data_IF_382275070981
#
_entry.id   IF_382275070981
#
_cell.length_a   1.000
_cell.length_b   1.000
_cell.length_c   1.000
_cell.angle_alpha   90.00
_cell.angle_beta   90.00
_cell.angle_gamma   90.00
#
_symmetry.space_group_name_H-M   'P 1'
#
loop_
_entity.id
_entity.type
_entity.pdbx_description
1 polymer ?
#
# COMPACT_ATOMS: atom_id res chain seq x y z
N UNK A 1 -0.98 -6.87 -6.24
CA UNK A 1 -1.09 -7.31 -4.69
C UNK A 1 -2.76 -6.27 -3.82
N UNK A 2 -3.08 -7.29 -3.19
CA UNK A 2 -4.24 -6.59 -2.36
C UNK A 2 -3.41 -5.80 -1.31
N UNK A 3 -4.15 -4.49 -0.91
CA UNK A 3 -3.40 -3.79 -0.18
C UNK A 3 -4.54 -3.35 1.19
N UNK A 4 -3.81 -2.63 2.37
CA UNK A 4 -4.84 -2.07 3.51
C UNK A 4 -4.54 -0.63 3.02
N UNK A 5 -5.17 -0.05 3.91
CA UNK A 5 -5.15 1.60 4.03
C UNK A 5 -3.74 2.35 4.32
N UNK A 6 -3.24 0.99 4.32
CA UNK A 6 -1.54 1.99 5.04
C UNK A 6 -0.72 1.33 3.43
N UNK A 7 -1.28 1.36 2.23
CA UNK A 7 -0.25 0.50 1.32
C UNK A 7 0.72 -1.09 2.10
N UNK A 8 0.44 -1.40 3.06
CA UNK A 8 0.78 -2.52 3.51
C UNK A 8 0.07 -4.06 2.62
N UNK A 9 0.91 -4.77 2.42
CA UNK A 9 0.18 -5.77 1.64
C UNK A 9 -0.23 -7.22 2.33
N UNK A 10 -1.52 -7.75 2.39
CA UNK A 10 -2.38 -8.65 2.92
C UNK A 10 -2.39 -10.46 2.33
N UNK A 11 -2.24 -10.79 3.23
CA UNK A 11 -1.93 -12.12 2.72
C UNK A 11 -4.16 -12.70 2.91
N UNK A 12 -3.92 -13.80 2.32
CA UNK A 12 -5.11 -14.47 1.41
C UNK A 12 -6.14 -14.30 2.80
N UNK A 13 -5.88 -14.44 4.19
CA UNK A 13 -6.54 -14.61 5.82
C UNK A 13 -6.91 -13.06 5.81
N UNK A 14 -6.19 -11.85 5.16
CA UNK A 14 -6.51 -10.34 5.28
C UNK A 14 -5.82 -9.90 6.41
N UNK A 15 -4.69 -10.50 6.44
CA UNK A 15 -3.62 -10.20 7.87
C UNK A 15 -2.08 -8.79 6.94
N UNK A 16 -2.11 -8.13 7.38
CA UNK A 16 -0.49 -7.63 7.11
C UNK A 16 0.44 -8.50 6.94
N UNK A 17 1.61 -8.47 6.08
CA UNK A 17 2.55 -9.27 6.06
C UNK A 17 3.52 -7.78 6.37
N UNK A 18 4.15 -8.46 7.43
CA UNK A 18 5.37 -6.95 7.69
C UNK A 18 6.70 -6.63 7.23
N UNK A 19 6.54 -5.02 7.15
CA UNK A 19 7.56 -5.19 6.58
C UNK A 19 7.29 -5.10 4.81
N UNK A 20 6.10 -5.40 4.35
CA UNK A 20 5.71 -5.82 3.35
C UNK A 20 4.68 -4.19 2.57
N UNK A 21 5.42 -3.53 1.41
CA UNK A 21 4.42 -2.05 0.78
C UNK A 21 4.12 -2.54 -0.59
N UNK A 22 3.28 -2.07 -1.28
CA UNK A 22 3.09 -2.01 -2.25
C UNK A 22 2.14 -0.63 -2.80
N UNK A 23 2.30 -0.50 -3.79
CA UNK A 23 1.55 0.88 -4.62
C UNK A 23 2.17 0.81 -6.20
N UNK A 24 1.29 2.14 -6.74
CA UNK A 24 0.87 1.91 -8.34
C UNK A 24 0.49 0.89 -8.83
N UNK A 25 1.25 0.36 -10.07
CA UNK A 25 0.62 -0.72 -10.75
C UNK A 25 1.12 -2.03 -10.06
N UNK A 26 2.00 -2.21 -8.99
CA UNK A 26 1.63 -3.09 -8.08
C UNK A 26 0.49 -3.36 -7.34
N UNK A 27 -0.30 -2.70 -6.85
CA UNK A 27 -1.33 -2.63 -5.79
C UNK A 27 -2.49 -2.81 -6.93
N UNK A 28 -4.03 -3.52 -6.76
CA UNK A 28 -4.98 -3.69 -7.57
C UNK A 28 -6.19 -2.75 -6.85
N UNK A 29 -7.12 -2.64 -7.82
CA UNK A 29 -8.47 -2.10 -6.99
C UNK A 29 -9.02 -0.99 -7.40
N UNK A 30 -7.83 0.04 -7.62
CA UNK A 30 -7.68 1.46 -7.92
C UNK A 30 -9.01 1.87 -9.40
N UNK A 31 -8.95 0.92 -9.70
CA UNK A 31 -9.59 0.71 -11.22
C UNK A 31 -10.33 0.35 -11.64
N UNK A 32 -10.97 -0.60 -10.58
CA UNK A 32 -11.89 -1.74 -10.51
C UNK A 32 -11.53 -2.91 -10.97
N UNK A 33 -12.25 -3.88 -11.27
CA UNK A 33 -11.78 -5.03 -12.25
C UNK A 33 -11.84 -5.30 -13.81
N UNK A 34 -12.84 -3.89 -14.31
CA UNK A 34 -12.44 -4.05 -15.46
C UNK A 34 -11.97 -2.39 -15.95
N UNK A 35 -11.32 -3.05 -17.55
CA UNK A 35 -10.98 -1.58 -18.20
C UNK A 35 -11.37 0.08 -17.91
N UNK A 36 -12.95 0.06 -17.90
CA UNK A 36 -13.24 1.12 -17.87
C UNK A 36 -13.70 1.82 -16.61
N UNK A 37 -12.99 1.45 -15.54
CA UNK A 37 -12.88 1.37 -14.46
C UNK A 37 -11.53 2.74 -14.43
N UNK A 38 -10.40 2.20 -15.13
CA UNK A 38 -9.39 2.95 -16.09
C UNK A 38 -9.53 4.31 -16.40
N UNK A 39 -8.82 5.72 -15.63
CA UNK A 39 -8.86 7.10 -16.03
C UNK A 39 -7.48 7.80 -16.16
N UNK A 40 -7.35 8.51 -17.79
CA UNK A 40 -5.78 8.66 -17.42
C UNK A 40 -4.93 9.23 -16.08
N UNK A 41 -4.20 8.99 -16.02
CA UNK A 41 -3.50 9.60 -14.57
C UNK A 41 -3.83 8.40 -13.67
N UNK A 42 -4.73 7.43 -13.63
CA UNK A 42 -4.94 6.77 -12.43
C UNK A 42 -3.73 5.75 -11.56
N UNK A 43 -2.66 5.04 -12.78
CA UNK A 43 -1.87 5.28 -12.77
C UNK A 43 -0.47 6.07 -11.59
N UNK A 44 -0.78 7.06 -12.02
CA UNK A 44 0.44 7.82 -12.11
C UNK A 44 -0.01 8.36 -10.66
N UNK A 45 -0.83 8.65 -9.83
CA UNK A 45 -1.51 9.14 -8.73
C UNK A 45 -1.77 8.17 -7.87
N UNK A 46 -2.37 6.92 -8.38
CA UNK A 46 -1.85 5.78 -7.61
C UNK A 46 -0.05 5.23 -6.88
N UNK A 47 0.41 5.39 -7.68
CA UNK A 47 2.14 5.75 -7.84
C UNK A 47 2.06 6.16 -6.60
N UNK A 48 1.99 7.99 -6.92
CA UNK A 48 2.31 8.95 -5.93
C UNK A 48 1.64 8.98 -4.48
N UNK A 49 0.51 8.21 -4.55
CA UNK A 49 0.02 8.24 -3.20
C UNK A 49 -0.01 7.83 -2.41
N UNK A 50 -0.03 5.98 -2.90
CA UNK A 50 0.34 5.14 -2.39
C UNK A 50 2.16 4.92 -1.96
N UNK A 51 2.64 5.67 -2.64
CA UNK A 51 4.07 5.51 -2.14
C UNK A 51 4.63 6.65 -0.95
N UNK A 52 3.99 7.73 -1.20
CA UNK A 52 3.77 8.48 0.06
C UNK A 52 2.96 7.88 1.23
N UNK A 53 2.16 6.73 1.51
CA UNK A 53 1.76 6.50 3.00
C UNK A 53 1.94 5.24 2.56
N UNK A 54 2.88 4.30 2.13
CA UNK A 54 3.84 3.81 2.45
C UNK A 54 4.82 4.15 3.23
N UNK A 55 5.99 4.78 2.34
CA UNK A 55 6.94 5.80 3.03
C UNK A 55 6.45 6.21 4.16
N UNK A 56 5.13 6.92 4.69
CA UNK A 56 5.25 7.49 6.12
C UNK A 56 4.74 6.37 7.11
N UNK A 57 3.89 5.38 6.33
CA UNK A 57 3.91 4.44 7.51
C UNK A 57 4.89 3.56 7.74
N UNK A 58 5.44 3.10 6.84
CA UNK A 58 6.94 2.17 7.15
C UNK A 58 8.08 3.07 8.19
N UNK A 59 7.89 4.22 8.10
CA UNK A 59 9.24 5.06 8.96
C UNK A 59 8.33 5.12 10.30
N UNK A 60 7.55 5.07 10.44
CA UNK A 60 6.43 4.76 12.45
C UNK A 60 5.88 3.83 12.45
N UNK A 61 6.35 2.59 11.66
CA UNK A 61 6.49 1.58 11.61
C UNK A 61 7.78 0.90 12.27
N UNK A 62 8.91 1.24 11.71
CA UNK A 62 10.15 1.25 12.24
C UNK A 62 10.06 2.12 13.36
N UNK A 63 10.30 3.06 14.17
CA UNK A 63 10.30 3.83 15.19
C UNK A 63 9.59 3.14 16.42
N UNK A 64 8.58 2.63 16.01
CA UNK A 64 7.57 1.97 17.21
C UNK A 64 8.28 0.71 17.13
N UNK A 65 8.51 -0.07 16.52
CA UNK A 65 9.22 -1.13 17.05
C UNK A 65 10.79 -0.87 17.51
N UNK A 66 11.35 0.20 17.78
CA UNK A 66 12.21 0.89 18.52
C UNK A 66 11.81 1.32 19.52
N UNK A 67 11.00 1.41 19.97
CA UNK A 67 10.10 1.70 21.31
C UNK A 67 9.93 0.50 21.67
N UNK A 68 9.50 -0.74 21.31
CA UNK A 68 8.56 -1.75 22.07
C UNK A 68 10.36 -2.89 22.30
N UNK A 69 11.85 -2.23 21.94
CA UNK A 69 12.99 -3.26 22.26
C UNK A 69 13.56 -2.26 23.21
N UNK A 70 13.01 -0.73 23.99
CA UNK A 70 13.34 -0.07 25.02
C UNK A 70 12.45 -0.16 26.49
#
# INVERSE_FOLDING_TARGET
MLINTHAQVINKEGKSIQNLYAGGGAAVGISGDHSYGYMSGNGLLAALGFGKIAGDHAALSILNEGMEVK
#
